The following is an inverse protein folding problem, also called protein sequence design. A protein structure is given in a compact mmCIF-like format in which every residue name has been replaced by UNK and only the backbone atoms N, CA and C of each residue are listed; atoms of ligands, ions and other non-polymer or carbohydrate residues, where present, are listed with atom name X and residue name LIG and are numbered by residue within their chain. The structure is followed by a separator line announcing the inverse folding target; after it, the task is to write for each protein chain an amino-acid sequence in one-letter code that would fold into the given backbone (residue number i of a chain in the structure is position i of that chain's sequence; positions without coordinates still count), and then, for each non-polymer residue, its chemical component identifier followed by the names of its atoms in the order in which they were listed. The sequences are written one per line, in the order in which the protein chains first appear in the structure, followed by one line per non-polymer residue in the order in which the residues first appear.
data_IF_541728167659
#
_entry.id   IF_541728167659
#
_cell.length_a   1.000
_cell.length_b   1.000
_cell.length_c   1.000
_cell.angle_alpha   90.00
_cell.angle_beta   90.00
_cell.angle_gamma   90.00
#
_symmetry.space_group_name_H-M   'P 1'
#
loop_
_entity.id
_entity.type
_entity.pdbx_description
1 polymer ?
#
# COMPACT_ATOMS: atom_id res chain seq x y z
N UNK A 1 -43.20 -16.93 24.39
CA UNK A 1 -43.89 -17.94 24.64
C UNK A 1 -44.91 -18.03 23.53
N UNK A 2 -45.49 -18.70 22.09
CA UNK A 2 -46.28 -18.79 21.59
C UNK A 2 -47.32 -19.73 22.28
N UNK A 3 -48.55 -19.17 22.44
CA UNK A 3 -49.56 -20.08 22.96
C UNK A 3 -50.33 -20.85 22.16
N UNK A 4 -50.58 -22.08 22.64
CA UNK A 4 -51.94 -22.69 21.10
C UNK A 4 -53.10 -22.07 21.07
N UNK A 5 -53.57 -22.07 20.12
CA UNK A 5 -55.09 -21.50 19.86
C UNK A 5 -56.04 -22.84 19.93
N UNK A 6 -56.23 -23.48 21.21
CA UNK A 6 -57.27 -24.36 21.27
C UNK A 6 -58.61 -23.94 21.53
N UNK A 7 -58.94 -22.76 21.26
CA UNK A 7 -60.29 -21.95 20.95
C UNK A 7 -60.67 -22.44 20.09
N UNK A 8 -60.02 -21.88 18.67
CA UNK A 8 -59.52 -22.23 17.07
C UNK A 8 -59.88 -23.65 16.75
N UNK A 9 -59.10 -24.47 17.51
CA UNK A 9 -59.32 -26.14 17.41
C UNK A 9 -60.18 -26.49 17.86
N UNK A 10 -60.82 -26.55 19.05
CA UNK A 10 -62.12 -26.73 19.63
C UNK A 10 -63.59 -26.61 18.82
N UNK A 11 -63.62 -25.55 18.35
CA UNK A 11 -65.04 -24.95 17.66
C UNK A 11 -64.69 -26.11 16.13
N UNK A 12 -63.56 -26.43 15.95
CA UNK A 12 -63.51 -27.31 14.50
C UNK A 12 -63.97 -29.19 15.07
N UNK A 13 -63.70 -29.23 16.10
CA UNK A 13 -63.99 -30.38 16.74
C UNK A 13 -65.89 -29.88 17.11
N UNK A 14 -66.27 -29.48 17.52
CA UNK A 14 -67.72 -29.39 18.09
C UNK A 14 -68.72 -29.68 17.08
N UNK A 15 -68.30 -29.74 15.85
CA UNK A 15 -69.36 -30.20 14.66
C UNK A 15 -69.11 -32.00 14.37
N UNK A 16 -68.71 -32.96 15.23
CA UNK A 16 -68.39 -34.15 15.55
C UNK A 16 -69.41 -34.71 16.09
N UNK A 17 -69.91 -35.79 15.60
CA UNK A 17 -70.50 -36.60 16.42
C UNK A 17 -69.14 -37.45 17.46
N UNK A 18 -69.97 -38.63 18.64
CA UNK A 18 -69.64 -39.05 19.45
C UNK A 18 -68.38 -40.58 18.93
N UNK A 19 -68.98 -41.06 17.60
CA UNK A 19 -68.41 -41.99 17.35
C UNK A 19 -67.35 -41.37 16.43
N UNK A 20 -67.09 -40.68 15.45
CA UNK A 20 -66.40 -39.49 14.93
C UNK A 20 -64.98 -39.29 15.81
N UNK A 21 -65.57 -38.54 16.77
CA UNK A 21 -64.46 -38.02 17.94
C UNK A 21 -63.55 -39.10 18.35
N UNK A 22 -64.39 -40.37 18.87
CA UNK A 22 -63.58 -41.74 19.07
C UNK A 22 -62.49 -42.24 18.59
N UNK A 23 -63.44 -42.40 16.91
CA UNK A 23 -62.72 -42.65 15.84
C UNK A 23 -61.23 -41.59 16.00
N UNK A 24 -61.46 -40.57 15.60
CA UNK A 24 -60.47 -39.23 15.77
C UNK A 24 -59.39 -39.40 16.90
N UNK A 25 -59.95 -40.08 17.91
CA UNK A 25 -59.14 -40.22 19.20
C UNK A 25 -58.24 -41.94 19.17
N UNK A 26 -58.49 -42.63 18.40
CA UNK A 26 -58.12 -43.72 18.36
C UNK A 26 -57.00 -43.82 17.38
N UNK A 27 -56.92 -43.30 16.02
CA UNK A 27 -56.23 -43.34 14.88
C UNK A 27 -55.35 -42.06 14.97
N UNK A 28 -53.96 -42.44 15.52
CA UNK A 28 -52.88 -41.26 15.18
C UNK A 28 -53.13 -40.50 14.15
N UNK A 29 -53.05 -41.08 12.46
CA UNK A 29 -53.64 -40.62 11.32
C UNK A 29 -54.44 -39.64 11.40
N UNK A 30 -55.86 -40.00 11.78
CA UNK A 30 -57.26 -39.22 11.15
C UNK A 30 -56.60 -37.77 12.51
N UNK A 31 -55.82 -38.09 13.38
CA UNK A 31 -55.65 -36.94 14.42
C UNK A 31 -54.75 -36.33 13.91
N UNK A 32 -53.54 -36.55 12.95
CA UNK A 32 -52.70 -35.71 12.12
C UNK A 32 -53.20 -35.31 11.66
N UNK A 33 -54.12 -35.78 10.80
CA UNK A 33 -54.80 -34.85 9.60
C UNK A 33 -56.08 -33.69 9.84
N UNK A 34 -56.43 -33.82 10.98
CA UNK A 34 -57.10 -32.61 11.82
C UNK A 34 -56.50 -31.74 12.39
N UNK A 35 -55.29 -31.80 12.95
CA UNK A 35 -54.07 -31.10 13.30
C UNK A 35 -53.63 -30.40 12.35
N UNK A 36 -53.03 -31.30 10.99
CA UNK A 36 -52.91 -30.20 10.13
C UNK A 36 -53.89 -29.40 9.55
N UNK A 37 -55.28 -29.28 9.67
CA UNK A 37 -55.99 -28.68 9.38
C UNK A 37 -56.46 -27.01 10.00
N UNK A 38 -55.80 -27.04 11.71
CA UNK A 38 -55.74 -26.06 12.41
C UNK A 38 -55.50 -24.88 11.89
N UNK A 39 -56.33 -23.74 11.93
CA UNK A 39 -55.42 -22.25 11.14
C UNK A 39 -54.42 -22.19 11.71
N UNK A 40 -53.94 -22.23 13.29
CA UNK A 40 -52.51 -22.02 13.44
C UNK A 40 -51.04 -23.12 13.37
N UNK A 41 -51.95 -24.05 13.18
CA UNK A 41 -51.05 -25.27 12.15
C UNK A 41 -50.54 -24.49 10.89
N UNK A 42 -51.23 -24.43 10.10
CA UNK A 42 -51.51 -24.11 8.76
C UNK A 42 -50.42 -22.77 8.65
N UNK A 43 -51.00 -21.60 9.19
CA UNK A 43 -49.83 -20.64 9.53
C UNK A 43 -48.37 -20.81 9.42
N UNK A 44 -48.39 -21.90 10.95
CA UNK A 44 -46.99 -22.26 10.90
C UNK A 44 -46.46 -22.76 9.94
N UNK A 45 -46.81 -23.72 8.90
CA UNK A 45 -46.85 -24.65 7.88
C UNK A 45 -46.34 -24.00 6.86
N UNK A 46 -47.19 -22.56 6.63
CA UNK A 46 -47.00 -21.66 5.20
C UNK A 46 -45.78 -20.33 5.86
N UNK A 47 -45.55 -20.07 7.19
CA UNK A 47 -44.42 -19.16 7.61
C UNK A 47 -43.17 -20.19 7.78
N UNK A 48 -42.94 -21.54 7.77
CA UNK A 48 -41.95 -22.04 7.41
C UNK A 48 -41.39 -22.52 6.14
N UNK A 49 -42.38 -22.41 5.27
CA UNK A 49 -42.12 -22.70 3.65
C UNK A 49 -41.54 -21.48 3.08
N UNK A 50 -42.27 -20.55 3.67
CA UNK A 50 -41.55 -19.11 3.43
C UNK A 50 -40.31 -18.89 3.95
N UNK A 51 -39.74 -19.05 5.05
CA UNK A 51 -38.51 -19.48 5.43
C UNK A 51 -37.64 -19.99 4.78
N UNK A 52 -38.13 -21.06 4.25
CA UNK A 52 -37.48 -22.09 3.84
C UNK A 52 -36.80 -21.75 2.17
N UNK A 53 -37.87 -21.10 1.77
CA UNK A 53 -37.99 -20.41 0.45
C UNK A 53 -37.09 -18.99 0.12
N UNK A 54 -37.18 -17.95 1.18
CA UNK A 54 -36.31 -17.05 1.42
C UNK A 54 -34.95 -17.53 1.86
N UNK A 55 -34.70 -18.15 3.04
CA UNK A 55 -33.34 -18.96 2.89
C UNK A 55 -32.53 -19.57 1.72
N UNK A 56 -33.52 -20.68 0.83
CA UNK A 56 -32.96 -20.81 0.01
C UNK A 56 -32.76 -19.89 -1.03
N UNK A 57 -33.18 -19.17 -1.88
CA UNK A 57 -33.11 -17.75 -2.41
C UNK A 57 -31.35 -16.96 -2.11
N UNK A 58 -31.65 -16.43 -0.51
CA UNK A 58 -30.28 -15.83 -0.35
C UNK A 58 -28.69 -16.93 -0.64
N UNK A 59 -29.33 -18.18 0.00
CA UNK A 59 -28.59 -19.36 -0.13
C UNK A 59 -27.33 -18.90 -1.96
N UNK A 60 -28.78 -19.48 -2.67
CA UNK A 60 -28.37 -19.46 -4.33
C UNK A 60 -27.93 -17.62 -4.73
N UNK A 61 -28.32 -17.03 -4.25
CA UNK A 61 -27.96 -15.51 -4.47
C UNK A 61 -26.13 -15.48 -3.92
N UNK A 62 -25.81 -15.92 -3.03
CA UNK A 62 -24.81 -15.89 -2.43
C UNK A 62 -23.67 -16.83 -2.84
N UNK A 63 -24.14 -18.06 -3.35
CA UNK A 63 -23.43 -18.86 -4.04
C UNK A 63 -22.91 -18.32 -5.45
N UNK A 64 -24.09 -17.46 -6.10
CA UNK A 64 -24.06 -16.85 -7.34
C UNK A 64 -22.99 -16.00 -7.38
N UNK A 65 -22.51 -15.22 -5.98
CA UNK A 65 -21.97 -14.22 -6.29
C UNK A 65 -19.98 -14.68 -5.52
N UNK A 66 -20.27 -15.89 -5.35
CA UNK A 66 -19.08 -16.63 -5.07
C UNK A 66 -17.94 -16.45 -5.80
N UNK A 67 -18.58 -16.90 -7.34
CA UNK A 67 -16.95 -16.89 -8.39
C UNK A 67 -16.46 -15.49 -8.41
N UNK A 68 -17.45 -14.02 -8.91
CA UNK A 68 -17.02 -12.53 -8.90
C UNK A 68 -15.98 -12.45 -7.96
N UNK A 69 -16.38 -12.66 -6.41
CA UNK A 69 -15.44 -12.19 -5.50
C UNK A 69 -14.62 -13.16 -5.64
N UNK A 70 -13.96 -14.18 -5.64
CA UNK A 70 -13.07 -14.77 -6.29
C UNK A 70 -11.99 -13.98 -7.49
N UNK A 71 -12.69 -13.77 -8.03
CA UNK A 71 -12.08 -13.09 -8.90
C UNK A 71 -11.47 -11.84 -8.75
N UNK A 72 -12.31 -11.02 -8.10
CA UNK A 72 -12.14 -9.82 -7.76
C UNK A 72 -10.99 -9.70 -6.55
N UNK A 73 -11.14 -10.76 -6.11
CA UNK A 73 -9.91 -11.06 -4.76
C UNK A 73 -8.55 -11.51 -5.43
N UNK A 74 -8.45 -12.22 -6.44
CA UNK A 74 -7.42 -12.52 -7.25
C UNK A 74 -6.90 -11.33 -8.37
N UNK A 75 -7.85 -10.75 -8.84
CA UNK A 75 -7.33 -9.11 -9.63
C UNK A 75 -6.76 -8.29 -8.34
N UNK A 76 -7.01 -8.34 -7.02
CA UNK A 76 -6.84 -7.51 -6.03
C UNK A 76 -5.05 -8.49 -5.39
N UNK A 77 -5.31 -9.25 -5.25
CA UNK A 77 -3.70 -9.95 -5.41
C UNK A 77 -2.82 -9.79 -6.14
N UNK A 78 -3.00 -9.79 -7.34
CA UNK A 78 -2.47 -10.01 -8.63
C UNK A 78 -1.98 -8.54 -8.56
N UNK A 79 -2.59 -7.39 -8.36
CA UNK A 79 -2.25 -6.07 -8.85
C UNK A 79 -0.98 -5.29 -7.42
N UNK A 80 -1.70 -6.11 -5.86
CA UNK A 80 -0.95 -5.76 -5.06
C UNK A 80 0.68 -6.55 -4.74
N UNK A 81 0.44 -7.67 -5.52
CA UNK A 81 1.71 -8.45 -5.53
C UNK A 81 2.78 -7.79 -6.70
N UNK A 82 2.53 -7.16 -7.81
CA UNK A 82 2.92 -6.26 -8.91
C UNK A 82 3.40 -5.11 -8.23
N UNK A 83 2.70 -4.52 -7.38
CA UNK A 83 2.51 -3.18 -6.61
C UNK A 83 4.23 -3.11 -6.02
N UNK A 84 4.48 -4.46 -5.55
CA UNK A 84 5.28 -4.89 -4.50
C UNK A 84 6.45 -5.00 -4.99
N UNK A 85 6.49 -5.68 -5.85
CA UNK A 85 7.38 -6.10 -7.24
C UNK A 85 8.22 -4.79 -7.67
N UNK A 86 7.40 -3.55 -7.84
CA UNK A 86 7.76 -2.51 -8.57
C UNK A 86 8.42 -1.46 -7.53
N UNK A 87 7.93 -1.92 -5.90
CA UNK A 87 8.38 -1.12 -5.30
C UNK A 87 9.91 -1.72 -4.50
N UNK A 88 9.98 -2.69 -4.93
CA UNK A 88 11.04 -3.49 -4.06
C UNK A 88 12.24 -3.35 -5.66
N UNK A 89 11.73 -2.98 -7.04
CA UNK A 89 12.77 -2.61 -7.91
C UNK A 89 12.85 -1.05 -8.07
N UNK A 90 11.92 -0.39 -7.60
CA UNK A 90 12.45 1.08 -7.19
C UNK A 90 13.03 1.81 -6.14
N UNK A 91 13.41 0.14 -4.91
CA UNK A 91 14.22 -0.08 -3.90
C UNK A 91 15.76 -0.40 -4.61
N UNK A 92 15.96 -1.11 -4.89
CA UNK A 92 17.39 -1.61 -5.57
C UNK A 92 18.05 -0.44 -6.38
N UNK A 93 17.04 0.06 -7.36
CA UNK A 93 17.81 1.49 -8.25
C UNK A 93 17.93 2.31 -7.46
N UNK A 94 17.08 2.44 -6.15
CA UNK A 94 17.45 4.18 -5.54
C UNK A 94 19.12 3.30 -4.45
N UNK A 95 19.35 2.11 -4.10
CA UNK A 95 20.20 1.64 -3.53
C UNK A 95 21.63 1.82 -4.35
N UNK A 96 21.01 1.39 -5.96
CA UNK A 96 22.38 1.58 -6.63
C UNK A 96 23.08 3.34 -7.05
N UNK A 97 21.41 3.91 -7.14
CA UNK A 97 21.93 5.26 -7.11
C UNK A 97 22.58 5.53 -5.94
N UNK A 98 22.09 5.47 -4.73
CA UNK A 98 22.90 5.79 -3.39
C UNK A 98 24.66 5.38 -3.57
N UNK A 99 24.83 4.24 -3.86
CA UNK A 99 26.18 4.03 -4.29
C UNK A 99 27.07 4.35 -5.32
N UNK A 100 26.44 4.63 -6.50
CA UNK A 100 27.00 5.88 -7.65
C UNK A 100 27.59 6.39 -7.30
N UNK A 101 26.05 7.31 -6.24
CA UNK A 101 26.28 8.76 -6.09
C UNK A 101 26.93 8.88 -4.28
N UNK A 102 27.54 7.71 -3.94
CA UNK A 102 28.12 7.58 -2.52
C UNK A 102 29.62 8.41 -3.03
N UNK A 103 30.48 8.97 -2.17
CA UNK A 103 31.66 9.80 -2.26
C UNK A 103 31.46 11.14 -3.87
N UNK A 104 30.43 11.28 -4.19
CA UNK A 104 30.64 12.30 -5.51
C UNK A 104 29.30 13.34 -5.19
N UNK A 105 29.07 13.93 -4.10
CA UNK A 105 28.55 15.33 -3.86
C UNK A 105 29.60 16.07 -4.73
N UNK A 106 28.93 17.46 -5.37
CA UNK A 106 29.61 18.35 -5.79
C UNK A 106 30.03 18.88 -5.39
N UNK A 107 29.89 19.69 -4.05
CA UNK A 107 31.05 19.94 -2.69
C UNK A 107 32.01 18.72 -2.51
N UNK A 108 32.22 17.58 -2.41
CA UNK A 108 33.23 16.67 -2.28
C UNK A 108 34.07 16.90 -3.57
N UNK A 109 33.64 17.37 -4.93
CA UNK A 109 33.75 17.13 -6.12
C UNK A 109 34.43 18.47 -6.30
N UNK A 110 34.15 19.95 -5.87
CA UNK A 110 34.80 21.25 -5.88
C UNK A 110 36.09 20.87 -4.85
N UNK A 111 35.78 19.87 -3.72
CA UNK A 111 36.92 20.31 -2.50
C UNK A 111 38.30 19.88 -3.37
N UNK A 112 38.08 18.19 -3.95
CA UNK A 112 38.90 17.70 -4.42
C UNK A 112 39.61 18.35 -5.66
N UNK A 113 39.06 19.44 -6.71
CA UNK A 113 39.53 19.95 -7.41
C UNK A 113 39.95 21.33 -7.19
N UNK A 114 40.12 21.70 -6.35
CA UNK A 114 40.77 22.75 -5.30
C UNK A 114 42.05 22.21 -5.03
N UNK A 115 41.70 20.89 -4.29
CA UNK A 115 43.29 20.03 -3.88
C UNK A 115 43.68 20.00 -4.57
N UNK A 116 43.40 19.05 -5.92
CA UNK A 116 44.82 18.95 -7.38
C UNK A 116 44.91 20.47 -7.92
N UNK A 117 44.44 21.35 -7.89
CA UNK A 117 44.69 22.96 -7.87
C UNK A 117 45.90 23.20 -7.01
N UNK A 118 45.54 23.43 -6.06
CA UNK A 118 46.55 23.34 -5.04
C UNK A 118 47.98 22.31 -5.16
N UNK A 119 48.05 21.56 -4.96
CA UNK A 119 48.81 20.61 -5.54
C UNK A 119 49.84 20.75 -6.39
N UNK A 120 49.09 21.16 -8.30
CA UNK A 120 50.26 21.25 -9.00
C UNK A 120 50.64 22.90 -9.07
N UNK A 121 49.97 23.49 -8.24
CA UNK A 121 50.61 24.88 -7.81
C UNK A 121 51.89 24.61 -7.23
N UNK A 122 51.89 23.77 -5.97
CA UNK A 122 52.81 23.30 -5.53
C UNK A 122 54.17 22.99 -5.93
N UNK A 123 53.61 21.89 -7.40
CA UNK A 123 54.76 21.49 -8.00
C UNK A 123 55.25 22.29 -9.00
N UNK A 124 54.45 23.74 -9.80
CA UNK A 124 55.08 24.75 -10.26
C UNK A 124 55.68 24.97 -9.69
N UNK A 125 55.92 25.77 -8.32
CA UNK A 125 56.66 26.28 -7.18
C UNK A 125 58.05 25.95 -7.04
N UNK A 126 57.57 24.81 -6.65
CA UNK A 126 59.16 23.64 -6.80
C UNK A 126 60.23 23.78 -7.84
N UNK A 127 59.08 23.81 -9.04
CA UNK A 127 59.87 23.74 -10.26
C UNK A 127 60.31 24.91 -10.76
N UNK A 128 60.01 25.91 -10.18
CA UNK A 128 60.08 27.41 -9.98
C UNK A 128 61.43 27.69 -9.40
N UNK A 129 61.65 27.31 -8.21
CA UNK A 129 62.71 27.32 -7.71
C UNK A 129 63.72 26.19 -7.21
N UNK A 130 63.44 25.03 -8.31
CA UNK A 130 64.77 24.97 -8.59
C UNK A 130 65.58 25.77 -9.65
N UNK A 131 64.45 25.97 -10.69
CA UNK A 131 65.09 27.39 -11.42
C UNK A 131 65.83 28.25 -10.79
N UNK A 132 65.53 28.85 -10.22
CA UNK A 132 66.26 29.91 -9.19
C UNK A 132 67.54 29.76 -8.39
N UNK A 133 67.16 28.33 -8.17
CA UNK A 133 68.44 28.14 -7.64
C UNK A 133 69.41 27.34 -8.50
N UNK A 134 69.56 27.44 -9.61
CA UNK A 134 70.07 27.02 -10.90
C UNK A 134 69.92 25.15 -10.75
N UNK A 135 69.12 24.57 -9.98
CA UNK A 135 69.04 23.07 -10.04
C UNK A 135 68.84 22.55 -11.63
N UNK A 136 68.16 23.51 -12.18
CA UNK A 136 67.69 23.25 -13.99
C UNK A 136 68.07 23.86 -14.50
N UNK A 137 68.05 23.86 -15.85
CA UNK A 137 68.55 24.67 -16.89
C UNK A 137 67.04 25.05 -17.64
N UNK A 138 67.01 26.75 -18.46
CA UNK A 138 66.09 27.31 -18.95
C UNK A 138 65.61 25.89 -20.08
N UNK A 139 65.84 25.15 -20.66
CA UNK A 139 65.40 24.18 -21.61
C UNK A 139 64.50 23.09 -20.50
N UNK A 140 64.61 22.74 -19.90
CA UNK A 140 63.65 21.77 -18.49
C UNK A 140 63.05 22.19 -17.85
N UNK A 141 63.07 23.72 -17.48
CA UNK A 141 62.21 24.36 -16.79
C UNK A 141 61.35 24.66 -17.70
N UNK A 142 61.39 24.93 -18.99
CA UNK A 142 59.87 25.18 -19.63
C UNK A 142 59.21 24.19 -20.12
N UNK A 143 59.77 22.71 -20.54
CA UNK A 143 59.45 21.36 -20.29
C UNK A 143 58.73 21.16 -19.30
N UNK A 144 59.17 21.56 -18.34
CA UNK A 144 58.16 20.71 -16.93
C UNK A 144 57.09 22.06 -16.46
N UNK A 145 57.60 22.76 -16.43
CA UNK A 145 56.92 24.09 -15.85
C UNK A 145 55.26 24.12 -16.53
N UNK A 146 55.36 24.62 -18.04
CA UNK A 146 54.62 25.04 -19.26
C UNK A 146 53.53 24.13 -19.00
N UNK A 147 53.34 23.03 -18.98
CA UNK A 147 52.10 21.83 -18.77
C UNK A 147 51.56 21.37 -17.40
N UNK A 148 52.40 22.22 -16.22
CA UNK A 148 52.11 21.77 -15.07
C UNK A 148 50.92 23.54 -14.93
N UNK A 149 51.63 24.44 -15.24
CA UNK A 149 51.14 25.89 -14.94
C UNK A 149 49.91 25.77 -15.73
N UNK A 150 49.74 25.41 -16.50
CA UNK A 150 48.53 25.38 -17.79
C UNK A 150 47.33 24.63 -16.63
N UNK A 151 48.08 23.33 -16.73
CA UNK A 151 47.03 22.14 -15.65
C UNK A 151 46.25 22.97 -14.55
N UNK A 152 47.22 23.75 -13.80
CA UNK A 152 47.12 24.21 -12.20
C UNK A 152 45.92 25.33 -12.93
N UNK A 153 45.90 25.89 -14.08
CA UNK A 153 45.16 27.27 -14.22
C UNK A 153 43.97 26.70 -14.60
N UNK A 154 43.81 25.48 -15.33
CA UNK A 154 42.35 24.78 -15.82
C UNK A 154 41.70 24.66 -14.63
N UNK A 155 42.64 23.55 -13.77
CA UNK A 155 41.73 22.95 -12.73
C UNK A 155 41.15 24.50 -11.80
N UNK A 156 42.03 25.14 -11.55
CA UNK A 156 41.64 26.48 -10.80
C UNK A 156 40.33 27.19 -11.27
N UNK A 157 40.60 27.31 -12.47
CA UNK A 157 39.60 27.72 -13.53
C UNK A 157 37.92 27.17 -13.59
N UNK A 158 38.08 25.50 -13.48
CA UNK A 158 37.19 24.90 -13.10
C UNK A 158 37.02 25.05 -11.65
N UNK A 159 36.92 25.18 -10.83
CA UNK A 159 36.72 24.84 -9.64
C UNK A 159 36.17 26.56 -9.17
N UNK A 160 36.35 27.62 -9.73
CA UNK A 160 35.66 28.90 -10.08
C UNK A 160 34.43 28.82 -9.94
N UNK A 161 34.78 27.92 -11.61
CA UNK A 161 32.91 27.86 -12.25
C UNK A 161 32.23 27.10 -11.63
N UNK A 162 32.63 25.97 -10.97
CA UNK A 162 31.82 25.11 -10.06
C UNK A 162 31.32 25.89 -8.67
N UNK A 163 32.18 26.14 -8.10
CA UNK A 163 31.79 27.46 -6.93
C UNK A 163 30.41 28.46 -7.35
N UNK A 164 30.67 29.28 -8.77
CA UNK A 164 29.66 29.79 -9.26
C UNK A 164 28.09 29.22 -9.47
N UNK A 165 28.47 28.30 -9.92
CA UNK A 165 27.27 27.21 -10.44
C UNK A 165 26.67 26.75 -9.31
N UNK A 166 27.75 26.22 -8.09
CA UNK A 166 26.99 25.92 -6.58
C UNK A 166 26.05 27.28 -5.97
N UNK A 167 26.87 28.19 -6.20
CA UNK A 167 26.20 29.57 -5.44
C UNK A 167 24.94 30.07 -6.11
N UNK A 168 24.97 29.51 -7.01
CA UNK A 168 23.60 30.10 -8.48
C UNK A 168 22.81 29.33 -7.75
N UNK A 169 23.15 28.00 -7.88
CA UNK A 169 22.04 26.81 -7.67
C UNK A 169 21.08 26.61 -6.73
N UNK A 170 21.88 27.18 -5.41
CA UNK A 170 21.40 27.64 -4.14
C UNK A 170 19.91 28.80 -3.67
N UNK A 171 20.38 29.87 -4.72
CA UNK A 171 19.46 30.95 -5.17
C UNK A 171 18.28 31.20 -6.06
N UNK A 172 18.18 29.60 -6.51
CA UNK A 172 17.04 29.29 -7.85
C UNK A 172 15.95 28.80 -6.67
N UNK A 173 16.21 27.79 -5.45
CA UNK A 173 15.42 26.77 -4.98
C UNK A 173 14.81 28.08 -3.82
N UNK A 174 13.33 28.40 -4.24
CA UNK A 174 12.31 29.17 -3.78
C UNK A 174 11.38 28.46 -5.14
N UNK A 175 11.08 28.16 -4.98
CA UNK A 175 9.80 27.51 -6.33
C UNK A 175 10.33 25.86 -6.94
N UNK A 176 10.48 24.91 -6.70
CA UNK A 176 9.93 23.43 -6.70
C UNK A 176 9.73 22.43 -5.01
N UNK A 177 9.07 22.63 -4.59
CA UNK A 177 8.65 21.64 -3.31
C UNK A 177 8.65 20.14 -4.28
N UNK A 178 9.66 19.79 -4.06
CA UNK A 178 9.36 17.84 -4.15
C UNK A 178 8.49 17.62 -3.06
N UNK A 179 7.04 17.72 -3.61
CA UNK A 179 6.01 16.65 -2.92
C UNK A 179 6.63 15.47 -2.83
N UNK A 180 6.83 15.48 -1.27
CA UNK A 180 7.20 13.69 -1.21
C UNK A 180 5.73 13.03 -2.41
N UNK A 181 5.93 12.48 -3.03
CA UNK A 181 5.48 11.22 -3.45
C UNK A 181 4.15 10.81 -2.65
N UNK A 182 3.10 11.85 -2.31
CA UNK A 182 1.61 11.04 -1.93
C UNK A 182 1.19 10.13 -2.04
N UNK A 183 1.46 9.17 -1.66
CA UNK A 183 0.55 7.90 -2.38
C UNK A 183 -0.84 7.83 -1.93
N UNK A 184 -1.90 8.00 -3.55
CA UNK A 184 -2.80 7.91 -3.46
C UNK A 184 -3.49 7.34 -2.61
N UNK A 185 -3.94 7.83 -1.24
CA UNK A 185 -4.83 6.80 -0.77
C UNK A 185 -6.28 6.54 -1.24
N UNK A 186 -7.14 5.20 -1.45
CA UNK A 186 -8.02 5.58 -2.43
C UNK A 186 -9.36 6.19 -1.93
N UNK A 187 -9.28 7.16 -2.86
CA UNK A 187 -10.50 7.34 -2.70
C UNK A 187 -12.09 7.12 -3.12
N UNK A 188 -12.40 6.59 -1.37
CA UNK A 188 -13.93 5.89 -2.10
C UNK A 188 -14.79 6.72 -2.19
N UNK A 189 -16.36 6.64 -3.15
CA UNK A 189 -16.74 6.96 -3.44
C UNK A 189 -17.74 7.24 -2.68
N UNK A 190 -18.16 8.42 -1.85
CA UNK A 190 -18.79 8.86 -0.88
C UNK A 190 -20.53 8.37 -1.01
N UNK A 191 -21.22 7.18 -1.05
CA UNK A 191 -22.39 7.33 -1.60
C UNK A 191 -22.95 5.45 -1.23
N UNK A 192 -22.36 5.02 0.12
CA UNK A 192 -23.32 3.96 0.68
C UNK A 192 -24.03 3.92 1.91
N UNK A 193 -25.09 3.31 1.93
CA UNK A 193 -25.76 3.98 3.23
C UNK A 193 -24.86 3.65 4.70
N UNK A 194 -25.17 4.18 5.25
CA UNK A 194 -24.28 4.41 6.35
C UNK A 194 -24.53 2.96 7.50
N UNK A 195 -23.92 2.02 7.45
CA UNK A 195 -23.41 1.02 8.49
C UNK A 195 -22.85 1.01 9.93
N UNK A 196 -23.21 1.12 10.69
CA UNK A 196 -22.38 2.00 12.36
C UNK A 196 -21.34 0.85 12.57
N UNK A 197 -20.02 1.54 12.14
CA UNK A 197 -18.38 0.85 12.59
C UNK A 197 -18.48 1.28 13.91
N UNK A 198 -17.98 0.41 14.53
CA UNK A 198 -17.42 0.62 16.14
C UNK A 198 -16.45 1.94 15.59
N UNK A 199 -16.69 3.17 16.24
CA UNK A 199 -15.60 3.97 16.94
C UNK A 199 -14.92 4.01 18.03
N UNK A 200 -13.76 2.74 17.81
CA UNK A 200 -12.45 2.42 18.92
C UNK A 200 -11.38 3.27 17.73
N UNK A 201 -10.43 3.24 19.22
CA UNK A 201 -9.24 3.69 18.65
C UNK A 201 -8.40 2.70 17.69
N UNK A 202 -8.24 3.09 16.46
CA UNK A 202 -7.30 2.50 15.27
C UNK A 202 -6.21 2.09 16.03
N UNK A 203 -6.03 0.80 16.70
CA UNK A 203 -4.73 0.49 16.96
C UNK A 203 -4.55 -0.96 16.09
N UNK A 204 -4.29 -0.50 14.73
CA UNK A 204 -4.17 -1.67 13.79
C UNK A 204 -2.96 -1.34 13.63
N UNK A 205 -1.68 -3.00 14.05
CA UNK A 205 -0.51 -2.91 13.68
C UNK A 205 -0.27 -2.49 12.09
N UNK A 206 0.32 -1.61 11.76
CA UNK A 206 1.36 -1.75 10.38
C UNK A 206 2.27 -2.71 10.14
N UNK A 207 1.94 -3.36 9.09
CA UNK A 207 3.55 -4.22 8.75
C UNK A 207 4.29 -3.85 8.51
N UNK A 208 5.44 -3.81 8.80
CA UNK A 208 6.96 -3.69 8.32
C UNK A 208 7.68 -2.31 9.51
N UNK A 209 7.30 -2.34 10.74
CA UNK A 209 8.35 -1.43 11.71
C UNK A 209 8.50 -2.41 12.84
N UNK A 210 9.06 -3.45 12.49
CA UNK A 210 10.08 -4.41 13.55
C UNK A 210 11.81 -3.59 13.50
N UNK A 211 12.24 -2.73 14.54
CA UNK A 211 12.99 -2.72 14.67
C UNK A 211 14.20 -3.88 15.53
N UNK A 212 15.18 -4.29 14.54
CA UNK A 212 15.67 -5.33 14.91
C UNK A 212 16.08 -4.98 16.52
N UNK A 213 15.83 -5.09 17.57
CA UNK A 213 16.88 -4.87 18.84
C UNK A 213 17.14 -6.45 19.79
N UNK A 214 17.90 -7.30 19.54
CA UNK A 214 18.47 -8.38 20.62
C UNK A 214 20.16 -8.27 19.73
#
# INVERSE_FOLDING_TARGET
MIQPDFSSAISFLDHLNSDELKEILNDDTKFDAVLKDVKQVKDWETEKEMMIASNRSLAEFNLAREPELEELKSEVQQKSEAGEQLCNHIQELLDEYKTKSAGISPDTTLALLQTAAAESEEQSENISHDFLSGKIDVDKFLEDFEPIRKKMHLQKFKADKMSELLRTGSQGSYGNGLAKPYLPYPSYPQNVPSVPYPVGPLNMPMPGMYGNHF
#
